data_IF_717305087145
#
_entry.id   IF_717305087145
#
_cell.length_a   1.000
_cell.length_b   1.000
_cell.length_c   1.000
_cell.angle_alpha   90.00
_cell.angle_beta   90.00
_cell.angle_gamma   90.00
#
_symmetry.space_group_name_H-M   'P 1'
#
loop_
_entity.id
_entity.type
_entity.pdbx_description
1 polymer ?
#
# COMPACT_ATOMS: atom_id res chain seq x y z
N UNK A 1 -32.76 57.22 11.30
CA UNK A 1 -31.95 56.98 10.02
C UNK A 1 -31.34 56.14 10.58
N UNK A 2 -31.49 54.80 9.66
CA UNK A 2 -31.27 53.27 10.60
C UNK A 2 -30.07 52.81 9.64
N UNK A 3 -28.64 52.97 10.05
CA UNK A 3 -27.63 52.52 8.98
C UNK A 3 -27.61 50.92 9.25
N UNK A 4 -28.24 50.45 8.04
CA UNK A 4 -28.06 48.79 7.83
C UNK A 4 -26.28 48.57 7.81
N UNK A 5 -26.32 47.83 8.53
CA UNK A 5 -24.64 47.19 8.29
C UNK A 5 -24.67 46.15 7.71
N UNK A 6 -23.87 46.37 6.51
CA UNK A 6 -23.56 45.06 5.70
C UNK A 6 -22.84 44.06 6.36
N UNK A 7 -23.54 43.10 6.35
CA UNK A 7 -22.63 41.96 6.51
C UNK A 7 -21.86 41.48 5.49
N UNK A 8 -20.42 41.91 6.14
CA UNK A 8 -19.74 41.24 5.63
C UNK A 8 -19.18 39.79 5.10
N UNK A 9 -19.60 39.19 3.60
CA UNK A 9 -19.58 37.87 3.47
C UNK A 9 -18.06 37.83 3.71
N UNK A 10 -17.55 36.04 4.09
CA UNK A 10 -16.43 35.64 4.40
C UNK A 10 -15.45 35.65 2.40
N UNK A 11 -13.75 35.85 3.17
CA UNK A 11 -13.59 36.08 2.17
C UNK A 11 -13.65 34.94 0.78
N UNK A 12 -13.80 34.63 -0.28
CA UNK A 12 -13.34 33.50 -0.71
C UNK A 12 -12.28 32.99 -0.31
N UNK A 13 -12.59 31.45 -0.64
CA UNK A 13 -11.39 30.66 0.41
C UNK A 13 -10.10 31.11 -1.06
N UNK A 14 -9.11 30.58 -0.49
CA UNK A 14 -8.02 30.74 -2.03
C UNK A 14 -8.13 28.99 -2.72
N UNK A 15 -7.37 28.88 -3.43
CA UNK A 15 -7.35 27.20 -4.01
C UNK A 15 -6.67 26.84 -3.17
N UNK A 16 -4.98 27.71 -2.27
CA UNK A 16 -4.71 26.78 -1.55
C UNK A 16 -5.32 26.07 -0.30
N UNK A 17 -6.08 27.34 -0.08
CA UNK A 17 -7.18 26.49 1.61
C UNK A 17 -7.46 25.64 0.60
N UNK A 18 -8.26 25.55 -0.48
CA UNK A 18 -9.50 24.48 -0.41
C UNK A 18 -8.37 23.17 -0.60
N UNK A 19 -7.40 22.97 -1.02
CA UNK A 19 -6.62 21.94 -1.21
C UNK A 19 -6.02 21.53 0.19
N UNK A 20 -5.45 22.72 1.17
CA UNK A 20 -5.38 22.46 2.26
C UNK A 20 -6.76 21.31 3.44
N UNK A 21 -8.41 21.64 3.11
CA UNK A 21 -9.58 21.27 3.74
C UNK A 21 -9.34 20.18 2.94
N UNK A 22 -9.72 19.92 1.11
CA UNK A 22 -9.22 18.37 0.84
C UNK A 22 -8.86 17.75 1.51
N UNK A 23 -6.90 17.82 1.41
CA UNK A 23 -5.82 16.85 2.12
C UNK A 23 -6.56 16.42 3.55
N UNK A 24 -7.07 17.17 4.17
CA UNK A 24 -7.51 16.79 5.38
C UNK A 24 -8.77 16.14 5.55
N UNK A 25 -9.55 16.20 4.69
CA UNK A 25 -10.40 15.41 4.24
C UNK A 25 -10.23 13.47 4.21
N UNK A 26 -9.31 13.51 3.15
CA UNK A 26 -8.67 12.74 2.78
C UNK A 26 -7.93 11.95 3.83
N UNK A 27 -6.92 12.84 4.75
CA UNK A 27 -6.21 12.00 5.63
C UNK A 27 -7.52 11.55 7.00
N UNK A 28 -8.13 11.86 7.83
CA UNK A 28 -8.91 12.08 8.07
C UNK A 28 -9.79 10.75 7.90
N UNK A 29 -9.97 10.90 6.64
CA UNK A 29 -10.95 9.36 6.15
C UNK A 29 -9.84 8.24 6.62
N UNK A 30 -8.47 8.18 6.12
CA UNK A 30 -8.05 7.16 6.23
C UNK A 30 -7.46 6.72 7.63
N UNK A 31 -7.66 7.74 8.55
CA UNK A 31 -7.38 7.67 10.03
C UNK A 31 -8.71 6.34 10.51
N UNK A 32 -10.33 7.10 9.88
CA UNK A 32 -11.17 6.39 10.43
C UNK A 32 -11.50 5.18 9.70
N UNK A 33 -10.88 4.83 8.15
CA UNK A 33 -10.97 3.78 7.66
C UNK A 33 -9.74 2.33 8.13
N UNK A 34 -8.85 2.96 8.52
CA UNK A 34 -7.95 2.40 9.80
C UNK A 34 -8.88 1.20 10.99
N UNK A 35 -9.49 2.41 11.26
CA UNK A 35 -10.20 1.50 12.49
C UNK A 35 -10.92 0.72 12.14
N UNK A 36 -12.08 1.27 11.80
CA UNK A 36 -13.79 0.88 11.17
C UNK A 36 -13.51 -0.24 9.97
N UNK A 37 -12.69 0.03 8.59
CA UNK A 37 -12.56 -0.69 7.60
C UNK A 37 -13.83 0.15 6.88
N UNK A 38 -14.19 -0.21 5.22
CA UNK A 38 -14.89 0.57 4.73
C UNK A 38 -16.78 0.00 5.00
N UNK A 39 -17.02 -1.19 5.94
CA UNK A 39 -18.25 -1.33 6.80
C UNK A 39 -18.63 -0.02 7.41
N UNK A 40 -17.31 0.24 8.36
CA UNK A 40 -17.83 1.06 9.36
C UNK A 40 -17.87 2.66 8.96
N UNK A 41 -17.02 3.12 7.79
CA UNK A 41 -16.77 3.81 7.22
C UNK A 41 -17.84 4.79 6.74
N UNK A 42 -18.05 6.28 7.75
CA UNK A 42 -19.35 7.44 7.40
C UNK A 42 -18.46 8.71 7.09
N UNK A 43 -19.56 9.02 6.78
CA UNK A 43 -19.53 10.75 6.60
C UNK A 43 -19.09 11.54 8.17
N UNK A 44 -20.28 11.33 8.93
CA UNK A 44 -20.11 11.51 10.12
C UNK A 44 -18.38 11.90 11.39
N UNK A 45 -18.46 10.50 10.81
CA UNK A 45 -16.60 10.33 11.52
C UNK A 45 -16.28 10.96 11.07
N UNK A 46 -15.65 10.82 9.18
CA UNK A 46 -14.81 11.55 8.74
C UNK A 46 -15.32 13.48 9.13
N UNK A 47 -15.93 13.87 9.41
CA UNK A 47 -16.17 15.33 9.95
C UNK A 47 -15.61 15.16 11.00
N UNK A 48 -16.12 14.36 12.31
CA UNK A 48 -15.70 14.26 13.31
C UNK A 48 -13.96 14.70 13.19
N UNK A 49 -13.45 13.58 13.06
CA UNK A 49 -12.07 13.39 12.91
C UNK A 49 -11.55 14.38 11.92
N UNK A 50 -11.83 15.26 10.79
CA UNK A 50 -11.27 16.36 10.37
C UNK A 50 -11.60 17.50 10.90
N UNK A 51 -12.37 17.63 12.23
CA UNK A 51 -12.61 18.72 12.91
C UNK A 51 -13.32 19.95 11.39
N UNK A 52 -14.13 19.65 10.77
CA UNK A 52 -14.71 20.34 9.99
C UNK A 52 -16.45 20.72 10.25
N UNK A 53 -17.05 21.43 9.71
CA UNK A 53 -18.67 21.06 9.69
C UNK A 53 -19.49 20.57 8.43
N UNK A 54 -20.38 19.87 8.72
CA UNK A 54 -21.08 18.99 7.58
C UNK A 54 -21.04 19.62 5.89
N UNK A 55 -21.83 21.21 5.89
CA UNK A 55 -21.50 21.80 5.15
C UNK A 55 -19.98 22.01 4.06
N UNK A 56 -19.54 21.96 5.06
CA UNK A 56 -17.62 22.10 4.27
C UNK A 56 -17.44 20.52 3.75
N UNK A 57 -17.12 19.52 4.21
CA UNK A 57 -17.50 18.06 3.50
C UNK A 57 -18.30 17.96 2.03
N UNK A 58 -19.18 18.05 2.23
CA UNK A 58 -20.41 18.03 1.35
C UNK A 58 -20.05 19.35 0.18
N UNK A 59 -19.04 20.25 0.30
CA UNK A 59 -18.40 21.10 -0.50
C UNK A 59 -17.44 19.79 -1.26
N UNK A 60 -16.80 19.42 -1.21
CA UNK A 60 -15.32 18.60 -1.57
C UNK A 60 -16.25 16.78 -1.73
N UNK A 61 -16.59 16.43 -1.07
CA UNK A 61 -17.18 15.15 -1.56
C UNK A 61 -18.83 14.66 -1.17
N UNK A 62 -19.42 14.33 -2.23
CA UNK A 62 -20.56 14.18 -1.80
C UNK A 62 -21.02 12.69 -1.04
N UNK A 63 -20.17 11.84 -0.75
CA UNK A 63 -20.21 11.08 -0.01
C UNK A 63 -18.49 10.72 0.64
N UNK A 64 -18.78 9.05 1.83
CA UNK A 64 -17.82 8.99 2.67
C UNK A 64 -16.74 7.49 1.34
N UNK A 65 -16.98 7.41 0.49
CA UNK A 65 -16.10 6.33 -0.39
C UNK A 65 -15.29 7.44 -1.25
N UNK A 66 -15.69 8.87 -2.22
CA UNK A 66 -15.14 9.81 -2.24
C UNK A 66 -13.56 10.15 -2.08
N UNK A 67 -13.64 10.18 -0.58
CA UNK A 67 -12.33 10.43 -0.16
C UNK A 67 -11.37 9.32 -0.08
N UNK A 68 -11.82 8.03 0.06
CA UNK A 68 -11.53 6.58 0.56
C UNK A 68 -10.93 6.04 -0.55
N UNK A 69 -11.38 6.78 -1.77
CA UNK A 69 -10.51 6.19 -3.52
C UNK A 69 -9.47 7.19 -3.66
N UNK A 70 -9.34 8.50 -2.92
CA UNK A 70 -7.67 8.81 -3.08
C UNK A 70 -7.28 8.55 -2.08
N UNK A 71 -7.35 8.16 -1.04
CA UNK A 71 -6.31 6.96 -0.11
C UNK A 71 -5.98 5.91 -0.64
N UNK A 72 -6.78 5.53 -1.61
CA UNK A 72 -6.30 4.17 -2.23
C UNK A 72 -5.69 4.13 -3.08
N UNK A 73 -6.34 5.53 -3.93
CA UNK A 73 -5.45 5.83 -5.37
C UNK A 73 -4.27 5.94 -5.34
N UNK A 74 -3.59 7.06 -3.90
CA UNK A 74 -2.43 7.64 -2.87
C UNK A 74 -1.31 5.91 -2.77
N UNK A 75 -2.35 5.17 -2.55
CA UNK A 75 -1.53 3.86 -1.88
C UNK A 75 -1.11 3.15 -2.63
N UNK A 76 -1.86 2.68 -4.03
CA UNK A 76 -1.08 2.33 -5.10
C UNK A 76 -0.31 2.77 -5.63
N UNK A 77 -0.59 4.47 -6.20
CA UNK A 77 0.57 5.04 -6.85
C UNK A 77 1.68 4.73 -5.66
N UNK A 78 2.02 4.80 -4.25
CA UNK A 78 3.02 4.43 -3.52
C UNK A 78 3.66 3.37 -3.85
N UNK A 79 2.94 2.13 -3.46
CA UNK A 79 3.38 0.88 -3.78
C UNK A 79 4.03 0.70 -5.49
N UNK A 80 3.48 0.96 -6.37
CA UNK A 80 4.07 1.01 -8.47
C UNK A 80 5.01 1.80 -7.85
N UNK A 81 5.31 3.02 -7.20
CA UNK A 81 6.43 4.01 -7.89
C UNK A 81 7.46 3.17 -6.60
N UNK A 82 7.47 2.58 -5.50
CA UNK A 82 8.58 2.07 -4.50
C UNK A 82 8.60 0.65 -5.03
N UNK A 83 8.03 0.11 -6.06
CA UNK A 83 8.64 -1.19 -7.19
C UNK A 83 9.86 -0.59 -8.26
N UNK A 84 8.70 -0.17 -9.51
CA UNK A 84 9.44 0.98 -10.40
C UNK A 84 10.92 1.24 -9.77
N UNK A 85 10.94 2.42 -8.51
CA UNK A 85 12.36 2.67 -8.29
C UNK A 85 13.27 1.52 -7.79
N UNK A 86 12.67 0.15 -6.98
CA UNK A 86 13.58 -0.80 -6.71
C UNK A 86 14.25 -1.47 -8.19
N UNK A 87 13.39 -1.48 -9.47
CA UNK A 87 13.51 -1.87 -10.74
C UNK A 87 14.60 -0.64 -11.26
N UNK A 88 14.63 0.25 -11.15
CA UNK A 88 15.61 0.92 -11.88
C UNK A 88 17.04 1.22 -11.86
N UNK A 89 17.48 0.63 -10.35
CA UNK A 89 18.46 -0.27 -9.78
C UNK A 89 19.23 -1.07 -11.02
N UNK A 90 20.60 -0.68 -11.27
CA UNK A 90 21.68 -1.44 -11.72
C UNK A 90 21.37 -3.30 -11.29
N UNK A 91 20.71 -3.46 -10.60
CA UNK A 91 21.00 -4.91 -9.73
C UNK A 91 20.20 -5.88 -10.51
N UNK A 92 20.83 -6.95 -10.50
CA UNK A 92 20.35 -8.15 -10.99
C UNK A 92 20.25 -9.42 -9.82
N UNK A 93 19.80 -10.43 -10.50
CA UNK A 93 19.36 -11.77 -10.13
C UNK A 93 18.73 -11.43 -8.28
N UNK A 94 19.21 -11.85 -7.36
CA UNK A 94 19.07 -12.20 -6.03
C UNK A 94 18.89 -10.87 -5.24
N UNK A 95 20.11 -9.69 -5.77
CA UNK A 95 19.88 -8.41 -5.13
C UNK A 95 18.42 -7.69 -5.56
N UNK A 96 18.21 -8.08 -7.15
CA UNK A 96 16.66 -7.33 -7.37
C UNK A 96 15.69 -8.17 -6.81
N UNK A 97 15.20 -9.02 -6.23
CA UNK A 97 14.76 -9.97 -5.31
C UNK A 97 14.44 -8.66 -4.16
N UNK A 98 15.53 -9.23 -3.44
CA UNK A 98 15.61 -8.26 -1.87
C UNK A 98 14.99 -6.91 -1.98
N UNK A 99 15.45 -6.10 -3.35
CA UNK A 99 14.84 -4.53 -2.82
C UNK A 99 13.95 -4.62 -3.46
N UNK A 100 13.03 -5.42 -4.25
CA UNK A 100 11.20 -5.90 -4.98
C UNK A 100 10.55 -5.64 -3.60
N UNK A 101 11.60 -6.99 -2.50
CA UNK A 101 10.63 -7.09 -0.74
C UNK A 101 11.02 -6.25 -0.05
N UNK A 102 11.83 -5.66 -0.53
CA UNK A 102 12.04 -4.04 0.63
C UNK A 102 11.30 -3.25 0.55
N UNK A 103 11.24 -2.62 -1.03
CA UNK A 103 9.70 -1.54 -1.16
C UNK A 103 9.12 -1.71 -0.55
N UNK A 104 8.42 -3.10 -1.22
CA UNK A 104 6.62 -3.67 -0.73
C UNK A 104 6.89 -3.46 0.83
N UNK A 105 7.29 -3.79 1.76
CA UNK A 105 8.04 -3.67 3.32
C UNK A 105 7.62 -2.36 3.36
N UNK A 106 8.75 -1.53 3.13
CA UNK A 106 8.50 -0.29 3.15
C UNK A 106 7.35 0.82 3.00
N UNK A 107 6.64 0.24 1.84
CA UNK A 107 5.12 0.49 1.36
C UNK A 107 4.39 0.14 2.67
N UNK A 108 3.95 -1.32 3.08
CA UNK A 108 3.51 -1.75 4.20
C UNK A 108 3.76 -1.07 5.50
N UNK A 109 5.23 -0.43 5.78
CA UNK A 109 5.44 0.15 7.23
C UNK A 109 4.94 1.46 7.09
N UNK A 110 4.82 2.23 5.71
CA UNK A 110 4.16 3.59 5.92
C UNK A 110 2.85 3.25 5.52
N UNK A 111 2.44 2.58 5.64
CA UNK A 111 0.34 2.53 6.09
C UNK A 111 0.10 2.11 7.53
N UNK A 112 1.07 1.46 8.01
CA UNK A 112 0.50 0.58 9.65
C UNK A 112 -0.69 0.11 10.04
N UNK A 113 -1.18 1.00 10.74
CA UNK A 113 -2.53 0.23 10.86
C UNK A 113 -3.84 0.44 10.12
N UNK A 114 -3.49 1.12 8.89
CA UNK A 114 -4.37 0.85 7.95
C UNK A 114 -4.16 -0.53 6.96
N UNK A 115 -3.35 -0.77 7.44
CA UNK A 115 -2.75 -2.41 6.29
C UNK A 115 -4.15 -3.48 6.96
N UNK A 116 -4.12 -3.70 8.15
CA UNK A 116 -5.32 -4.45 8.23
C UNK A 116 -6.48 -4.54 8.02
N UNK A 117 -7.29 -3.59 7.90
CA UNK A 117 -8.10 -3.62 7.05
C UNK A 117 -8.05 -3.55 5.71
N UNK A 118 -7.34 -2.69 5.30
CA UNK A 118 -6.38 -2.52 4.00
C UNK A 118 -6.44 -4.47 3.17
N UNK A 119 -5.89 -5.17 3.71
CA UNK A 119 -5.96 -6.97 3.51
C UNK A 119 -7.48 -7.48 3.86
N UNK A 120 -7.98 -6.64 5.07
CA UNK A 120 -8.83 -7.93 5.02
C UNK A 120 -10.37 -7.83 4.15
N UNK A 121 -10.06 -6.74 3.21
CA UNK A 121 -10.84 -6.36 1.98
C UNK A 121 -10.59 -6.64 0.51
N UNK A 122 -9.25 -6.98 0.53
CA UNK A 122 -8.42 -7.56 -0.44
C UNK A 122 -9.53 -8.45 -1.87
N UNK A 123 -10.24 -9.61 -1.36
CA UNK A 123 -10.29 -10.29 -1.86
C UNK A 123 -12.27 -9.78 -1.95
N UNK A 124 -12.68 -9.23 -1.20
CA UNK A 124 -14.17 -8.95 -1.04
C UNK A 124 -14.75 -8.45 -2.08
N UNK A 125 -15.31 -8.66 -3.05
CA UNK A 125 -16.01 -7.62 -4.30
C UNK A 125 -16.79 -6.68 -4.15
N UNK A 126 -17.65 -6.64 -2.97
CA UNK A 126 -18.26 -5.86 -2.76
C UNK A 126 -17.23 -4.58 -2.04
N UNK A 127 -16.20 -4.77 -1.37
CA UNK A 127 -15.37 -3.37 -1.32
C UNK A 127 -14.57 -2.96 -2.65
N UNK A 128 -14.33 -1.12 -2.69
CA UNK A 128 -13.76 -0.79 -3.51
C UNK A 128 -12.11 -1.54 -3.56
N UNK A 129 -11.54 -1.96 -2.26
CA UNK A 129 -10.42 -1.72 -2.19
C UNK A 129 -9.87 -3.26 -3.19
N UNK A 130 -10.68 -4.10 -3.57
CA UNK A 130 -10.36 -5.32 -4.61
C UNK A 130 -10.16 -5.07 -5.74
N UNK A 131 -10.90 -4.01 -5.96
CA UNK A 131 -10.67 -3.44 -7.23
C UNK A 131 -9.49 -2.02 -7.51
N UNK A 132 -9.31 -1.62 -6.46
CA UNK A 132 -8.09 -0.95 -6.45
C UNK A 132 -6.68 -2.22 -6.79
N UNK A 133 -6.61 -2.81 -5.53
CA UNK A 133 -5.89 -3.88 -6.10
C UNK A 133 -5.39 -4.86 -7.28
N UNK A 134 -6.60 -5.13 -7.72
CA UNK A 134 -5.79 -5.61 -8.94
C UNK A 134 -5.60 -4.65 -9.85
N UNK A 135 -5.94 -3.18 -9.93
CA UNK A 135 -4.92 -2.36 -10.59
C UNK A 135 -3.41 -2.27 -10.59
N UNK A 136 -3.22 -2.31 -8.51
CA UNK A 136 -1.87 -2.19 -8.63
C UNK A 136 -0.76 -3.58 -9.08
N UNK A 137 -1.82 -4.47 -8.89
CA UNK A 137 -0.91 -5.77 -9.46
C UNK A 137 -0.67 -5.85 -11.04
N UNK A 138 -1.48 -5.31 -11.48
CA UNK A 138 -1.65 -5.44 -13.16
C UNK A 138 -0.34 -4.98 -13.51
N UNK A 139 -0.26 -3.26 -12.84
CA UNK A 139 0.88 -2.63 -12.87
C UNK A 139 2.40 -3.29 -12.28
N UNK A 140 2.61 -3.83 -11.51
CA UNK A 140 3.33 -4.28 -10.62
C UNK A 140 4.19 -5.58 -12.03
N UNK A 141 3.24 -6.70 -12.21
CA UNK A 141 2.95 -7.25 -13.12
C UNK A 141 4.03 -6.69 -14.75
N UNK A 142 3.59 -5.78 -15.05
CA UNK A 142 3.90 -5.29 -16.34
C UNK A 142 5.36 -4.82 -16.08
N UNK A 143 6.05 -4.04 -15.08
CA UNK A 143 6.79 -3.76 -14.38
C UNK A 143 7.66 -4.71 -14.74
N UNK A 144 7.91 -5.55 -13.50
CA UNK A 144 8.48 -6.63 -13.58
C UNK A 144 8.77 -7.68 -14.78
N UNK A 145 7.41 -7.50 -15.40
CA UNK A 145 7.64 -8.98 -17.02
C UNK A 145 8.98 -7.69 -17.91
N UNK A 146 8.88 -6.11 -17.63
CA UNK A 146 9.41 -5.48 -18.61
C UNK A 146 10.79 -5.44 -18.25
N UNK A 147 11.15 -5.24 -16.64
CA UNK A 147 12.41 -5.55 -16.55
C UNK A 147 13.36 -6.57 -16.71
N UNK A 148 12.43 -8.48 -16.72
CA UNK A 148 12.96 -9.43 -17.31
C UNK A 148 13.44 -9.23 -18.42
N UNK A 149 12.80 -8.42 -19.42
CA UNK A 149 12.99 -8.60 -20.64
C UNK A 149 14.22 -7.68 -20.76
N UNK A 150 14.11 -6.44 -19.74
CA UNK A 150 15.53 -5.69 -20.17
C UNK A 150 16.63 -6.23 -19.99
N UNK A 151 16.68 -7.50 -18.96
CA UNK A 151 18.11 -8.35 -18.00
C UNK A 151 18.33 -9.36 -19.37
N UNK A 152 17.20 -9.92 -20.61
CA UNK A 152 17.56 -10.76 -21.39
C UNK A 152 17.20 -11.93 -20.57
N UNK A 153 16.47 -12.33 -19.51
CA UNK A 153 15.99 -13.17 -18.68
C UNK A 153 14.95 -13.96 -19.01
N UNK A 154 14.51 -15.21 -18.95
CA UNK A 154 12.71 -15.68 -18.96
C UNK A 154 12.01 -14.96 -18.34
N UNK A 155 10.86 -14.29 -19.41
CA UNK A 155 9.60 -13.86 -18.81
C UNK A 155 8.77 -14.94 -17.74
N UNK A 156 8.70 -14.82 -16.71
CA UNK A 156 7.89 -15.65 -15.69
C UNK A 156 6.15 -15.53 -16.24
N UNK A 157 6.08 -17.19 -15.51
CA UNK A 157 4.89 -16.90 -16.25
C UNK A 157 3.77 -16.12 -15.56
N UNK A 158 2.41 -15.86 -16.11
CA UNK A 158 1.65 -14.96 -15.06
C UNK A 158 1.36 -15.53 -13.67
N UNK A 159 1.16 -17.27 -13.34
CA UNK A 159 1.16 -18.45 -12.17
C UNK A 159 2.33 -17.64 -11.65
N UNK A 160 3.45 -17.72 -11.81
CA UNK A 160 4.58 -17.40 -11.17
C UNK A 160 4.27 -16.28 -10.69
N UNK A 161 4.43 -15.15 -11.52
CA UNK A 161 4.16 -13.83 -10.64
C UNK A 161 2.64 -13.54 -9.85
N UNK A 162 1.81 -14.04 -10.07
CA UNK A 162 0.65 -14.17 -9.30
C UNK A 162 1.04 -14.94 -7.78
N UNK A 163 1.84 -15.92 -7.67
CA UNK A 163 2.28 -17.01 -6.73
C UNK A 163 3.05 -16.39 -5.86
N UNK A 164 4.34 -15.56 -6.57
CA UNK A 164 4.79 -14.98 -5.57
C UNK A 164 4.56 -13.27 -4.96
N UNK A 165 3.41 -12.78 -5.74
CA UNK A 165 2.61 -11.56 -4.83
C UNK A 165 1.70 -11.50 -4.11
N UNK A 166 1.13 -13.19 -4.33
CA UNK A 166 0.08 -13.17 -3.27
C UNK A 166 0.54 -14.03 -1.54
N UNK A 167 1.81 -14.92 -1.85
CA UNK A 167 2.46 -14.88 -0.90
C UNK A 167 3.11 -13.74 -0.03
N UNK A 168 3.47 -12.63 -0.94
CA UNK A 168 3.97 -11.54 -0.34
C UNK A 168 3.13 -11.28 0.70
N UNK A 169 1.50 -10.97 0.02
CA UNK A 169 0.08 -9.63 0.44
C UNK A 169 -0.20 -10.60 1.58
N UNK A 170 0.27 -12.42 1.51
CA UNK A 170 -0.64 -13.29 2.85
C UNK A 170 0.34 -12.90 3.86
N UNK A 171 1.53 -12.73 3.86
CA UNK A 171 2.95 -12.61 4.57
C UNK A 171 2.57 -11.18 5.37
N UNK A 172 2.60 -10.06 4.88
CA UNK A 172 2.38 -8.79 5.40
C UNK A 172 0.96 -8.55 6.27
N UNK A 173 0.03 -9.17 5.63
CA UNK A 173 -1.42 -9.41 5.94
C UNK A 173 -1.29 -9.96 7.67
N UNK A 174 -0.41 -11.20 7.62
CA UNK A 174 0.12 -12.15 8.54
C UNK A 174 0.29 -11.06 10.10
N UNK A 175 1.60 -10.88 9.51
CA UNK A 175 2.67 -9.67 10.21
C UNK A 175 1.56 -8.90 10.91
N UNK A 176 1.04 -7.92 10.18
CA UNK A 176 -0.60 -7.04 10.75
C UNK A 176 -1.06 -7.74 11.23
N UNK A 177 -2.10 -8.42 11.26
CA UNK A 177 -2.77 -9.23 12.24
C UNK A 177 -2.22 -10.00 13.82
N UNK A 178 -1.10 -10.09 13.41
CA UNK A 178 -0.63 -10.54 14.83
C UNK A 178 0.09 -8.97 15.65
N UNK A 179 0.02 -8.29 15.24
CA UNK A 179 0.25 -7.20 16.39
C UNK A 179 -1.03 -6.57 16.63
N UNK A 180 -1.20 -6.10 17.86
CA UNK A 180 -1.75 -5.50 19.20
C UNK A 180 -2.32 -4.16 18.00
N UNK A 181 -3.71 -3.91 18.05
CA UNK A 181 -4.64 -2.69 17.74
C UNK A 181 -3.64 -1.20 18.01
N UNK A 182 -2.98 -0.83 17.07
CA UNK A 182 -2.16 0.74 17.34
C UNK A 182 -0.69 0.19 18.03
N UNK A 183 -0.25 -1.22 17.44
CA UNK A 183 0.84 -1.18 17.70
C UNK A 183 1.40 -1.39 16.22
N UNK A 184 3.25 -1.16 16.96
CA UNK A 184 3.65 -2.02 15.26
C UNK A 184 4.46 -3.52 15.33
N UNK A 185 4.16 -4.35 14.11
CA UNK A 185 4.65 -5.57 14.53
C UNK A 185 6.20 -6.23 15.07
N UNK A 186 6.25 -7.14 15.69
CA UNK A 186 7.68 -6.77 16.34
C UNK A 186 8.89 -7.36 15.55
N UNK A 187 9.88 -6.55 15.60
CA UNK A 187 11.04 -6.57 14.85
C UNK A 187 11.35 -7.88 14.45
N UNK A 188 11.21 -9.00 15.11
CA UNK A 188 12.12 -10.17 14.78
C UNK A 188 10.61 -10.79 13.62
N UNK A 189 9.72 -10.88 14.18
CA UNK A 189 8.56 -11.12 12.92
C UNK A 189 8.89 -10.80 11.70
N UNK A 190 9.07 -9.07 11.87
CA UNK A 190 9.12 -8.74 10.09
C UNK A 190 10.64 -9.03 9.54
N UNK A 191 11.53 -9.39 10.76
CA UNK A 191 12.54 -9.90 9.95
C UNK A 191 12.65 -11.33 9.14
N UNK A 192 11.94 -12.12 9.94
CA UNK A 192 11.79 -13.42 9.51
C UNK A 192 10.65 -13.73 8.29
N UNK A 193 9.63 -12.72 7.85
CA UNK A 193 8.92 -12.81 7.15
C UNK A 193 9.59 -11.70 5.68
N UNK A 194 10.42 -10.94 5.88
CA UNK A 194 11.60 -10.91 4.93
C UNK A 194 12.02 -11.27 4.02
N UNK A 195 13.08 -12.63 4.97
CA UNK A 195 13.11 -13.62 4.47
C UNK A 195 12.32 -14.83 3.63
N UNK A 196 11.48 -14.98 4.30
CA UNK A 196 10.16 -15.66 3.68
C UNK A 196 9.95 -15.43 2.24
N UNK A 197 9.84 -14.26 2.29
CA UNK A 197 9.41 -13.30 1.17
C UNK A 197 10.49 -13.61 -0.39
N UNK A 198 11.40 -13.25 0.54
CA UNK A 198 12.65 -13.41 -0.07
C UNK A 198 12.88 -14.47 -0.80
N UNK A 199 12.83 -15.68 -0.24
CA UNK A 199 12.75 -17.10 -0.52
C UNK A 199 11.56 -17.13 -1.73
N UNK A 200 10.49 -17.09 -1.23
CA UNK A 200 9.30 -17.27 -2.39
C UNK A 200 9.54 -16.33 -3.57
N UNK A 201 10.16 -15.33 -3.51
CA UNK A 201 10.56 -14.55 -5.14
C UNK A 201 11.66 -15.08 -5.91
N UNK A 202 12.73 -16.00 -5.12
CA UNK A 202 13.56 -16.15 -5.42
C UNK A 202 13.24 -17.94 -6.17
N UNK A 203 12.68 -18.64 -5.43
CA UNK A 203 11.94 -19.72 -5.67
C UNK A 203 11.19 -19.60 -7.35
N UNK A 204 10.24 -18.53 -7.27
CA UNK A 204 9.25 -18.16 -7.97
C UNK A 204 9.65 -17.89 -9.32
N UNK A 205 10.51 -16.88 -9.07
CA UNK A 205 10.97 -15.85 -10.16
C UNK A 205 12.66 -16.01 -10.56
N UNK A 206 13.44 -16.43 -9.81
CA UNK A 206 14.68 -16.79 -9.73
C UNK A 206 15.22 -17.82 -10.65
N UNK A 207 16.60 -17.64 -11.36
CA UNK A 207 16.76 -19.07 -12.43
C UNK A 207 17.83 -19.96 -11.03
N UNK A 208 18.59 -20.78 -11.74
CA UNK A 208 19.34 -22.16 -10.71
C UNK A 208 20.72 -21.17 -10.21
N UNK A 209 21.06 -20.37 -11.00
CA UNK A 209 22.00 -19.44 -10.28
C UNK A 209 22.00 -18.49 -9.08
N UNK A 210 20.86 -17.66 -9.47
CA UNK A 210 20.35 -16.97 -8.57
C UNK A 210 20.25 -17.68 -6.74
N UNK A 211 19.69 -19.17 -7.09
CA UNK A 211 19.14 -19.99 -5.78
C UNK A 211 20.66 -20.53 -5.33
N UNK A 212 21.74 -20.55 -6.20
CA UNK A 212 22.96 -20.76 -5.94
C UNK A 212 23.57 -19.92 -5.04
N UNK A 213 23.51 -18.86 -5.51
CA UNK A 213 23.95 -18.27 -5.29
C UNK A 213 23.69 -17.54 -3.55
N UNK A 214 21.75 -17.59 -3.32
CA UNK A 214 21.12 -16.89 -2.57
C UNK A 214 21.57 -18.17 -1.37
N UNK A 215 21.55 -19.62 -1.66
CA UNK A 215 22.39 -20.64 -0.39
C UNK A 215 23.66 -19.91 0.22
N UNK A 216 24.87 -19.16 -0.45
CA UNK A 216 25.65 -19.27 -0.48
C UNK A 216 25.45 -17.76 1.10
N UNK A 217 24.47 -16.78 0.90
CA UNK A 217 24.02 -15.79 1.41
C UNK A 217 23.49 -16.04 3.00
N UNK A 218 24.43 -15.48 3.88
CA UNK A 218 24.41 -15.77 5.24
C UNK A 218 22.66 -15.21 5.47
N UNK A 219 22.01 -16.35 6.34
CA UNK A 219 20.62 -15.54 6.59
C UNK A 219 19.57 -15.99 5.75
N UNK A 220 19.91 -16.20 4.36
CA UNK A 220 18.50 -16.56 3.58
C UNK A 220 17.71 -18.14 3.46
N UNK A 221 18.90 -19.00 3.17
CA UNK A 221 18.29 -20.24 3.23
C UNK A 221 19.19 -21.17 4.67
N UNK A 222 18.55 -21.96 6.07
CA UNK A 222 19.07 -22.28 6.36
C UNK A 222 20.66 -23.21 6.30
N UNK A 223 21.43 -23.34 6.68
CA UNK A 223 22.60 -23.86 6.50
C UNK A 223 22.30 -25.38 6.69
N UNK A 224 23.21 -26.27 5.66
CA UNK A 224 22.44 -27.64 5.19
C UNK A 224 23.11 -28.15 6.89
N UNK A 225 22.14 -29.07 7.34
CA UNK A 225 22.75 -30.40 8.56
C UNK A 225 24.09 -30.49 8.55
N UNK A 226 25.03 -30.46 8.91
CA UNK A 226 26.25 -31.34 9.07
C UNK A 226 26.27 -32.91 9.26
#
# INVERSE_FOLDING_TARGET
MSETTARRGRPPQTKQQAEQVRSRIVLATAEVFSRTGTRGLSVAQIIEQAGIARPTFYRYFANATEPLLLVLDASNEGLVEGIRNALTVTAEGVELGIRLIDAFLDWARGHGPMLRPLFAELHDPASPVSGYRERALDEIRATVREKFSELGRPIPSPLDLDAALHVCEYVVYRISASAAPGSEPDPETVAAARVTMIRVVLATLGNTDDLNYAMELPGIFPAAPQ
#
